data_IF_841392292158
#
_entry.id   IF_841392292158
#
_cell.length_a   1.000
_cell.length_b   1.000
_cell.length_c   1.000
_cell.angle_alpha   90.00
_cell.angle_beta   90.00
_cell.angle_gamma   90.00
#
_symmetry.space_group_name_H-M   'P 1'
#
loop_
_entity.id
_entity.type
_entity.pdbx_description
1 polymer ?
#
# COMPACT_ATOMS: atom_id res chain seq x y z
N UNK A 1 47.41 37.72 -38.44
CA UNK A 1 48.14 37.71 -37.21
C UNK A 1 47.73 38.66 -36.23
N UNK A 2 47.12 38.75 -34.97
CA UNK A 2 46.12 37.35 -33.99
C UNK A 2 45.20 38.22 -33.65
N UNK A 3 44.46 37.05 -32.70
CA UNK A 3 43.20 37.29 -32.24
C UNK A 3 43.78 37.58 -30.70
N UNK A 4 43.01 38.56 -29.93
CA UNK A 4 43.12 37.99 -28.45
C UNK A 4 41.81 37.92 -27.97
N UNK A 5 41.50 36.96 -27.05
CA UNK A 5 40.77 36.24 -26.62
C UNK A 5 40.37 36.83 -24.69
N UNK A 6 39.17 35.89 -24.17
CA UNK A 6 38.68 36.02 -22.98
C UNK A 6 38.83 37.25 -22.04
N UNK A 7 37.07 37.33 -21.85
CA UNK A 7 36.82 37.65 -20.50
C UNK A 7 35.08 37.44 -20.31
N UNK A 8 34.54 36.04 -19.97
CA UNK A 8 33.98 35.98 -18.69
C UNK A 8 33.45 37.13 -18.18
N UNK A 9 31.92 36.65 -17.92
CA UNK A 9 30.90 36.67 -16.72
C UNK A 9 29.57 36.48 -16.88
N UNK A 10 29.71 35.52 -16.51
CA UNK A 10 28.36 35.31 -15.47
C UNK A 10 26.68 35.09 -16.56
N UNK A 11 26.85 33.87 -16.62
CA UNK A 11 25.40 32.99 -16.43
C UNK A 11 25.37 32.54 -14.85
N UNK A 12 24.89 33.74 -13.97
CA UNK A 12 23.88 33.51 -12.94
C UNK A 12 22.78 32.11 -12.78
N UNK A 13 24.29 31.30 -12.29
CA UNK A 13 23.85 29.88 -11.70
C UNK A 13 22.53 29.93 -10.47
N UNK A 14 21.20 29.74 -11.64
CA UNK A 14 19.95 30.03 -10.55
C UNK A 14 20.38 28.81 -9.01
N UNK A 15 20.60 29.61 -8.46
CA UNK A 15 20.68 29.40 -7.12
C UNK A 15 20.27 28.10 -6.88
N UNK A 16 20.47 26.88 -6.72
CA UNK A 16 19.94 25.95 -5.87
C UNK A 16 19.04 26.13 -4.53
N UNK A 17 18.14 26.77 -4.68
CA UNK A 17 17.53 26.77 -3.65
C UNK A 17 17.84 25.39 -2.46
N UNK A 18 18.37 25.80 -1.72
CA UNK A 18 19.38 24.24 -0.44
C UNK A 18 18.04 24.04 0.04
N UNK A 19 17.80 22.79 -0.75
CA UNK A 19 16.48 22.05 -0.58
C UNK A 19 17.11 21.19 0.91
N UNK A 20 16.81 21.74 2.07
CA UNK A 20 16.90 20.99 3.35
C UNK A 20 16.29 19.68 3.09
N UNK A 21 15.90 18.98 1.95
CA UNK A 21 15.19 17.77 2.37
C UNK A 21 16.60 16.71 1.82
N UNK A 22 16.82 15.93 3.10
CA UNK A 22 17.79 14.98 2.90
C UNK A 22 17.72 14.12 1.58
N UNK A 23 18.70 13.58 1.39
CA UNK A 23 18.43 12.62 -0.17
C UNK A 23 18.10 11.64 0.60
N UNK A 24 17.27 10.51 -0.43
CA UNK A 24 16.85 9.27 0.30
C UNK A 24 17.72 8.24 0.47
N UNK A 25 17.40 7.66 1.36
CA UNK A 25 18.51 6.58 1.97
C UNK A 25 18.19 4.96 1.38
N UNK A 26 19.10 4.31 0.72
CA UNK A 26 18.96 3.20 0.17
C UNK A 26 19.67 1.97 1.55
N UNK A 27 18.68 1.16 1.30
CA UNK A 27 18.49 0.38 2.88
C UNK A 27 18.52 -1.08 2.21
N UNK A 28 19.65 -1.66 2.63
CA UNK A 28 19.41 -3.40 2.15
C UNK A 28 18.77 -4.12 3.15
N UNK A 29 17.25 -5.01 2.23
CA UNK A 29 16.96 -5.67 3.25
C UNK A 29 16.80 -6.96 2.47
N UNK A 30 16.22 -8.45 3.50
CA UNK A 30 16.60 -9.47 3.04
C UNK A 30 14.89 -10.05 3.13
N UNK A 31 14.81 -11.06 1.97
CA UNK A 31 13.58 -11.07 1.93
C UNK A 31 13.41 -13.43 2.02
N UNK A 32 12.80 -13.94 3.01
CA UNK A 32 12.31 -15.16 2.93
C UNK A 32 11.91 -15.75 1.92
N UNK A 33 11.69 -17.36 2.17
CA UNK A 33 10.73 -17.84 1.58
C UNK A 33 9.58 -17.64 2.03
N UNK A 34 9.40 -17.94 3.72
CA UNK A 34 8.38 -18.04 4.20
C UNK A 34 7.61 -16.99 4.24
N UNK A 35 8.39 -15.75 4.32
CA UNK A 35 8.37 -13.89 4.14
C UNK A 35 7.08 -14.40 2.93
N UNK A 36 7.91 -15.00 2.00
CA UNK A 36 6.91 -14.01 0.34
C UNK A 36 5.87 -15.36 0.53
N UNK A 37 5.46 -16.23 0.87
CA UNK A 37 4.74 -17.23 1.02
C UNK A 37 3.57 -17.21 2.20
N UNK A 38 3.79 -16.23 3.25
CA UNK A 38 2.74 -15.74 3.75
C UNK A 38 2.72 -14.57 2.85
N UNK A 39 2.84 -13.95 2.59
CA UNK A 39 2.68 -12.69 1.42
C UNK A 39 1.52 -13.02 0.20
N UNK A 40 2.10 -14.46 -0.36
CA UNK A 40 1.71 -14.06 -2.00
C UNK A 40 0.61 -16.19 -1.97
N UNK A 41 1.23 -16.81 -1.15
CA UNK A 41 0.98 -17.93 -1.05
C UNK A 41 -0.62 -18.52 -1.07
N UNK A 42 -1.34 -17.44 -0.25
CA UNK A 42 -2.95 -17.98 0.06
C UNK A 42 -3.29 -17.01 -1.42
N UNK A 43 -2.85 -15.87 -2.07
CA UNK A 43 -3.69 -15.80 -3.43
C UNK A 43 -2.97 -16.86 -4.54
N UNK A 44 -1.80 -17.11 -4.47
CA UNK A 44 -1.11 -18.11 -5.84
C UNK A 44 -2.21 -19.18 -5.29
N UNK A 45 -2.94 -19.81 -4.48
CA UNK A 45 -3.32 -20.83 -4.44
C UNK A 45 -4.80 -20.72 -4.90
N UNK A 46 -5.35 -19.55 -4.99
CA UNK A 46 -6.46 -19.32 -6.24
C UNK A 46 -6.45 -18.83 -7.16
N UNK A 47 -5.07 -18.73 -7.90
CA UNK A 47 -5.18 -18.47 -9.56
C UNK A 47 -5.63 -19.50 -10.03
N UNK A 48 -6.42 -19.65 -11.50
CA UNK A 48 -6.57 -20.75 -12.20
C UNK A 48 -7.51 -21.09 -11.40
N UNK A 49 -8.29 -20.95 -10.65
CA UNK A 49 -9.25 -22.00 -10.33
C UNK A 49 -10.41 -21.55 -10.79
N UNK A 50 -10.81 -20.16 -10.78
CA UNK A 50 -11.92 -19.15 -11.90
C UNK A 50 -11.62 -18.85 -12.41
N UNK A 51 -12.56 -18.31 -13.45
CA UNK A 51 -12.07 -16.81 -14.17
C UNK A 51 -13.01 -15.90 -13.33
N UNK A 52 -13.78 -16.13 -12.73
CA UNK A 52 -14.34 -15.07 -11.17
C UNK A 52 -13.32 -14.26 -10.50
N UNK A 53 -12.48 -15.48 -10.25
CA UNK A 53 -11.91 -15.48 -8.80
C UNK A 53 -9.97 -14.37 -9.56
N UNK A 54 -10.08 -15.05 -10.61
CA UNK A 54 -8.60 -14.42 -11.29
C UNK A 54 -9.03 -12.88 -11.25
N UNK A 55 -10.16 -12.08 -12.21
CA UNK A 55 -10.39 -11.14 -11.82
C UNK A 55 -10.78 -10.07 -10.76
N UNK A 56 -10.78 -10.47 -9.68
CA UNK A 56 -10.93 -9.81 -8.08
C UNK A 56 -9.35 -10.03 -7.29
N UNK A 57 -8.48 -11.19 -8.46
CA UNK A 57 -7.60 -11.18 -7.74
C UNK A 57 -6.72 -10.09 -7.89
N UNK A 58 -6.94 -9.46 -9.41
CA UNK A 58 -6.08 -8.13 -9.65
C UNK A 58 -5.67 -7.27 -8.75
N UNK A 59 -6.33 -6.46 -7.67
CA UNK A 59 -5.85 -5.56 -6.76
C UNK A 59 -5.23 -6.08 -5.72
N UNK A 60 -5.31 -7.38 -5.60
CA UNK A 60 -4.82 -8.04 -3.88
C UNK A 60 -3.28 -8.75 -4.95
N UNK A 61 -3.18 -9.00 -5.98
CA UNK A 61 -2.12 -9.14 -7.10
C UNK A 61 -0.93 -8.26 -7.04
N UNK A 62 -1.42 -7.42 -7.58
CA UNK A 62 -1.00 -6.18 -7.46
C UNK A 62 0.45 -5.50 -6.47
N UNK A 63 -0.18 -5.95 -4.58
CA UNK A 63 0.12 -5.67 -3.97
C UNK A 63 1.65 -5.88 -3.32
N UNK A 64 1.24 -7.34 -3.82
CA UNK A 64 2.71 -8.26 -3.96
C UNK A 64 3.85 -8.77 -4.38
N UNK A 65 3.00 -8.09 -6.06
CA UNK A 65 3.57 -8.93 -7.13
C UNK A 65 5.18 -7.67 -7.59
N UNK A 66 5.78 -8.43 -6.55
CA UNK A 66 7.15 -7.63 -6.86
C UNK A 66 8.21 -8.66 -6.83
N UNK A 67 9.24 -8.03 -7.49
CA UNK A 67 10.65 -8.71 -7.78
C UNK A 67 11.41 -9.28 -6.30
N UNK A 68 11.24 -8.89 -5.27
CA UNK A 68 12.15 -9.75 -4.16
C UNK A 68 10.79 -10.71 -4.14
N UNK A 69 10.14 -10.52 -3.63
CA UNK A 69 8.57 -11.32 -3.29
C UNK A 69 8.87 -13.00 -4.22
N UNK A 70 8.70 -12.62 -5.70
CA UNK A 70 8.76 -13.40 -6.81
C UNK A 70 10.36 -14.16 -6.92
N UNK A 71 11.37 -13.42 -7.02
CA UNK A 71 12.65 -14.42 -6.60
C UNK A 71 12.66 -15.58 -5.79
N UNK A 72 12.42 -15.47 -4.46
CA UNK A 72 11.96 -16.34 -3.44
C UNK A 72 10.98 -17.26 -4.12
N UNK A 73 10.25 -17.25 -4.13
CA UNK A 73 8.67 -17.86 -4.78
C UNK A 73 9.46 -19.34 -4.98
N UNK A 74 8.82 -20.60 -4.76
CA UNK A 74 8.91 -21.93 -5.05
C UNK A 74 9.19 -21.94 -6.89
N UNK A 75 9.59 -22.64 -7.71
CA UNK A 75 9.46 -22.53 -8.88
C UNK A 75 8.12 -23.49 -9.42
N UNK A 76 6.90 -23.65 -8.66
CA UNK A 76 5.88 -24.55 -8.88
C UNK A 76 4.98 -23.52 -9.25
N UNK A 77 5.15 -22.39 -8.25
CA UNK A 77 4.52 -21.18 -8.10
C UNK A 77 4.69 -20.04 -8.50
N UNK A 78 5.92 -19.68 -8.93
CA UNK A 78 6.13 -18.89 -10.13
C UNK A 78 5.77 -19.58 -11.34
N UNK A 79 5.75 -20.86 -12.05
CA UNK A 79 4.56 -21.12 -13.11
C UNK A 79 3.22 -20.61 -13.15
N UNK A 80 2.98 -20.85 -11.55
CA UNK A 80 1.27 -20.67 -11.63
C UNK A 80 1.37 -18.81 -11.99
N UNK A 81 2.11 -18.19 -10.84
CA UNK A 81 1.89 -16.29 -11.29
C UNK A 81 2.35 -16.51 -13.04
N UNK A 82 3.22 -17.03 -13.42
CA UNK A 82 3.43 -16.81 -14.71
C UNK A 82 1.97 -17.15 -15.61
N UNK A 83 2.10 -18.00 -15.71
CA UNK A 83 0.51 -18.36 -16.52
C UNK A 83 -0.83 -17.46 -16.04
N UNK A 84 -1.14 -16.89 -14.97
CA UNK A 84 -1.46 -15.78 -14.38
C UNK A 84 -1.62 -14.61 -15.27
N UNK A 85 0.07 -14.08 -14.96
CA UNK A 85 0.11 -12.88 -15.73
C UNK A 85 0.35 -12.55 -17.45
N UNK A 86 0.41 -13.80 -17.73
CA UNK A 86 0.33 -13.68 -19.44
C UNK A 86 -1.31 -13.48 -19.76
N UNK A 87 -1.99 -13.56 -18.62
CA UNK A 87 -3.59 -12.83 -19.66
C UNK A 87 -3.84 -11.45 -18.57
N UNK A 88 -2.86 -10.90 -17.64
CA UNK A 88 -3.17 -10.02 -16.72
C UNK A 88 -2.25 -9.06 -16.45
N UNK A 89 -0.56 -8.92 -16.82
CA UNK A 89 0.14 -8.50 -16.74
C UNK A 89 1.58 -8.77 -17.60
N UNK A 90 1.10 -8.28 -18.83
CA UNK A 90 2.33 -8.33 -19.59
C UNK A 90 4.26 -8.33 -19.40
N UNK A 91 4.18 -7.46 -18.67
CA UNK A 91 5.43 -6.81 -18.16
C UNK A 91 5.81 -7.58 -17.33
N UNK A 92 5.28 -8.36 -16.32
CA UNK A 92 5.92 -9.47 -15.20
C UNK A 92 5.60 -10.81 -15.96
N UNK A 93 5.37 -11.00 -17.04
CA UNK A 93 5.27 -12.30 -17.31
C UNK A 93 6.43 -12.20 -18.31
N UNK A 94 7.13 -11.42 -19.05
CA UNK A 94 8.81 -10.99 -19.22
C UNK A 94 9.49 -11.32 -18.09
N UNK A 95 9.23 -10.68 -17.35
CA UNK A 95 10.27 -10.13 -16.29
C UNK A 95 10.59 -11.62 -15.10
N UNK A 96 9.19 -12.23 -15.14
CA UNK A 96 9.26 -13.77 -14.60
C UNK A 96 10.29 -14.60 -15.25
N UNK A 97 10.04 -14.66 -16.64
CA UNK A 97 10.70 -15.35 -17.63
C UNK A 97 12.28 -15.76 -17.63
N UNK A 98 13.14 -14.67 -16.92
CA UNK A 98 14.08 -14.56 -16.75
C UNK A 98 14.87 -15.18 -15.54
N UNK A 99 13.52 -15.99 -14.40
CA UNK A 99 14.43 -16.56 -13.39
C UNK A 99 12.92 -17.69 -12.68
N UNK A 100 12.40 -18.13 -13.75
CA UNK A 100 11.28 -18.70 -13.37
C UNK A 100 11.99 -19.93 -12.69
N UNK A 101 12.44 -20.27 -13.38
CA UNK A 101 13.31 -21.93 -12.61
C UNK A 101 14.27 -21.68 -11.40
N UNK A 102 14.30 -20.39 -10.89
CA UNK A 102 15.61 -20.10 -10.29
C UNK A 102 14.85 -20.55 -8.52
N UNK A 103 15.40 -21.78 -7.81
CA UNK A 103 15.00 -21.62 -6.75
C UNK A 103 15.94 -20.90 -5.45
N UNK A 104 15.81 -20.20 -5.15
CA UNK A 104 16.41 -19.09 -4.03
C UNK A 104 15.79 -19.55 -2.77
N UNK A 105 16.01 -19.58 -1.62
CA UNK A 105 15.68 -19.59 -0.31
C UNK A 105 15.41 -17.93 0.26
N UNK A 106 16.22 -16.94 -0.18
CA UNK A 106 16.76 -15.72 0.21
C UNK A 106 17.06 -14.80 -0.59
N UNK A 107 16.83 -13.49 -0.70
CA UNK A 107 17.07 -12.58 -1.72
C UNK A 107 17.54 -11.19 -1.07
N UNK A 108 18.63 -10.90 -1.09
CA UNK A 108 19.27 -9.28 -1.09
C UNK A 108 18.54 -8.59 -1.80
N UNK A 109 17.96 -6.95 -1.39
CA UNK A 109 17.68 -5.77 -2.28
C UNK A 109 17.91 -4.93 -1.51
N UNK A 110 17.81 -3.84 -2.18
CA UNK A 110 18.28 -2.23 -1.72
C UNK A 110 16.37 -1.60 -2.15
N UNK A 111 16.14 -1.45 -1.05
CA UNK A 111 15.06 -0.12 -0.61
C UNK A 111 15.37 1.46 -0.84
N UNK A 112 15.17 1.99 -1.91
CA UNK A 112 14.94 3.22 -1.71
C UNK A 112 13.78 3.48 -0.26
N UNK A 113 14.52 3.96 0.60
CA UNK A 113 13.73 4.84 1.61
C UNK A 113 13.58 6.40 1.44
N UNK A 114 12.61 6.99 1.09
CA UNK A 114 12.10 8.06 0.97
C UNK A 114 12.47 8.76 2.11
N UNK A 115 13.41 9.61 2.20
CA UNK A 115 13.55 10.31 3.56
C UNK A 115 12.95 11.83 3.29
N UNK A 116 12.53 12.12 2.16
CA UNK A 116 11.77 13.33 1.87
C UNK A 116 10.02 12.85 1.86
N UNK A 117 9.57 13.63 3.07
CA UNK A 117 8.45 13.12 2.96
C UNK A 117 6.80 13.83 2.11
N UNK A 118 7.03 13.95 1.31
CA UNK A 118 6.54 14.30 0.05
C UNK A 118 6.59 12.87 -1.08
N UNK A 119 7.68 11.93 -0.42
CA UNK A 119 7.85 10.75 -1.25
C UNK A 119 7.48 9.36 -0.88
N UNK A 120 7.14 9.47 0.93
CA UNK A 120 6.23 8.74 1.39
C UNK A 120 4.61 7.76 1.06
N UNK A 121 4.67 7.31 0.94
CA UNK A 121 3.26 5.80 0.90
C UNK A 121 2.60 6.54 1.97
N UNK A 122 1.30 7.69 1.03
CA UNK A 122 -0.03 8.03 2.53
C UNK A 122 -1.03 6.69 3.15
N UNK A 123 -0.32 6.02 4.05
CA UNK A 123 -1.16 5.36 5.12
C UNK A 123 -2.09 6.46 5.71
N UNK A 124 -3.37 6.16 5.49
CA UNK A 124 -4.43 7.09 5.64
C UNK A 124 -4.95 7.64 7.32
N UNK A 125 -4.79 8.64 7.34
CA UNK A 125 -5.53 9.55 8.63
C UNK A 125 -5.22 10.93 8.24
N UNK A 126 -6.32 12.13 7.88
CA UNK A 126 -5.73 13.19 7.37
C UNK A 126 -5.41 13.86 8.72
N UNK A 127 -4.98 13.58 10.02
CA UNK A 127 -4.51 13.94 11.24
C UNK A 127 -2.49 13.76 10.84
N UNK A 128 -2.26 12.74 10.19
CA UNK A 128 -0.43 12.71 10.54
C UNK A 128 0.21 13.82 9.41
N UNK A 129 -0.81 14.13 8.19
CA UNK A 129 -0.69 15.77 7.28
C UNK A 129 -0.37 16.75 8.72
N UNK A 130 -1.05 16.80 9.37
CA UNK A 130 -1.38 17.67 10.38
C UNK A 130 -0.24 18.22 11.46
N UNK A 131 -0.04 16.75 11.88
CA UNK A 131 1.08 16.59 12.73
C UNK A 131 2.22 16.86 12.39
N UNK A 132 2.89 16.70 11.08
CA UNK A 132 3.64 16.74 10.15
C UNK A 132 4.27 17.94 10.03
N UNK A 133 2.95 19.26 9.58
CA UNK A 133 3.05 20.43 9.71
C UNK A 133 3.25 21.30 10.90
N UNK A 134 2.81 20.62 12.11
CA UNK A 134 3.29 21.06 13.44
C UNK A 134 4.83 20.64 13.51
N UNK A 135 4.88 19.80 13.59
CA UNK A 135 6.63 19.23 13.38
C UNK A 135 7.86 20.07 13.00
N UNK A 136 7.24 20.64 11.52
CA UNK A 136 8.10 21.73 10.56
C UNK A 136 7.88 23.19 11.30
N UNK A 137 7.28 23.18 12.40
CA UNK A 137 7.20 24.39 12.47
C UNK A 137 7.87 24.47 13.42
N UNK A 138 8.29 23.64 14.95
CA UNK A 138 9.21 23.63 15.70
C UNK A 138 10.88 24.11 15.44
N UNK A 139 11.37 24.57 14.50
CA UNK A 139 12.79 25.02 14.38
C UNK A 139 12.43 26.64 13.99
N UNK A 140 11.08 27.07 13.73
CA UNK A 140 11.27 28.40 13.45
C UNK A 140 11.46 29.31 14.97
N UNK A 141 12.38 30.84 14.60
CA UNK A 141 12.89 31.46 15.77
C UNK A 141 11.96 31.73 16.69
N UNK A 142 12.63 32.19 17.73
CA UNK A 142 12.51 32.74 18.91
C UNK A 142 11.28 33.50 19.52
N UNK A 143 11.27 34.85 18.29
CA UNK A 143 10.51 35.63 18.47
C UNK A 143 8.95 35.45 17.92
N UNK A 144 8.78 34.84 17.06
CA UNK A 144 7.35 33.97 16.69
C UNK A 144 7.21 32.32 17.69
N UNK A 145 7.37 32.20 18.52
CA UNK A 145 7.15 30.83 19.36
C UNK A 145 5.50 30.47 19.80
N UNK A 146 4.93 32.22 20.10
CA UNK A 146 3.72 31.87 20.49
C UNK A 146 2.84 31.33 19.38
N UNK A 147 2.76 32.41 18.64
CA UNK A 147 2.23 32.56 17.42
C UNK A 147 2.35 30.62 16.44
N UNK A 148 3.59 30.05 16.57
CA UNK A 148 3.62 28.96 16.05
C UNK A 148 3.69 28.05 17.30
N UNK A 149 3.15 27.95 18.19
CA UNK A 149 2.45 27.16 19.16
C UNK A 149 1.29 27.24 19.66
N UNK A 150 0.32 28.48 18.73
CA UNK A 150 -1.14 28.41 19.15
C UNK A 150 -1.38 27.64 17.47
N UNK A 151 -0.52 27.86 16.41
CA UNK A 151 -0.86 26.81 15.32
C UNK A 151 -0.74 25.60 15.55
N UNK A 152 0.00 25.22 16.03
CA UNK A 152 0.41 24.21 16.49
C UNK A 152 -0.70 23.36 17.36
N UNK A 153 -1.27 23.74 18.19
CA UNK A 153 -2.15 23.44 18.91
C UNK A 153 -3.65 22.89 18.58
N UNK A 154 -3.89 24.30 17.70
CA UNK A 154 -5.47 23.89 16.62
C UNK A 154 -5.10 22.57 15.21
N UNK A 155 -3.65 22.57 14.95
CA UNK A 155 -3.54 21.88 14.05
C UNK A 155 -3.79 20.37 14.78
N UNK A 156 -3.53 20.38 15.63
CA UNK A 156 -3.54 18.79 16.75
C UNK A 156 -4.65 18.54 17.37
N UNK A 157 -5.32 19.51 17.58
CA UNK A 157 -6.65 19.58 18.09
C UNK A 157 -7.93 19.04 17.00
N UNK A 158 -7.32 19.60 15.71
CA UNK A 158 -7.95 18.99 15.11
C UNK A 158 -7.41 17.82 14.33
N UNK A 159 -6.68 17.38 14.33
CA UNK A 159 -6.27 16.26 13.83
C UNK A 159 -6.55 14.93 14.80
N UNK A 160 -6.51 15.18 16.14
CA UNK A 160 -7.63 14.36 16.87
C UNK A 160 -9.33 13.67 16.84
N UNK A 161 -9.69 14.99 17.01
CA UNK A 161 -11.32 15.20 16.42
C UNK A 161 -11.68 14.79 15.34
N UNK A 162 -10.63 15.42 14.30
CA UNK A 162 -10.42 14.12 13.12
C UNK A 162 -10.72 12.70 12.78
N UNK A 163 -9.71 12.23 14.05
CA UNK A 163 -9.29 11.16 14.10
C UNK A 163 -10.64 9.81 14.86
N UNK A 164 -10.97 11.04 15.54
CA UNK A 164 -12.19 10.26 17.15
C UNK A 164 -13.32 10.57 15.62
N UNK A 165 -13.78 11.41 14.73
CA UNK A 165 -15.43 11.43 14.47
C UNK A 165 -14.54 9.87 12.62
N UNK A 166 -13.53 10.02 12.51
CA UNK A 166 -13.59 9.05 11.32
C UNK A 166 -13.43 7.58 11.99
N UNK A 167 -13.28 7.56 13.38
CA UNK A 167 -13.48 6.07 14.19
C UNK A 167 -14.81 5.55 14.51
N UNK A 168 -15.39 6.81 14.82
CA UNK A 168 -16.91 6.51 15.12
C UNK A 168 -17.82 6.30 13.68
N UNK A 169 -17.45 6.79 12.73
CA UNK A 169 -17.84 6.54 11.40
C UNK A 169 -17.78 5.22 11.00
N UNK A 170 -16.26 4.79 11.19
CA UNK A 170 -16.15 3.36 11.02
C UNK A 170 -16.93 2.22 11.83
N UNK A 171 -17.28 2.78 13.16
CA UNK A 171 -18.11 1.70 13.81
C UNK A 171 -19.11 1.67 13.22
N UNK A 172 -20.06 2.95 13.19
CA UNK A 172 -21.31 2.82 12.69
C UNK A 172 -21.34 2.16 11.21
N UNK A 173 -20.21 2.23 10.41
CA UNK A 173 -20.30 1.51 8.91
C UNK A 173 -20.19 -0.14 9.14
N UNK A 174 -19.06 -0.69 10.30
CA UNK A 174 -19.32 -1.73 10.53
C UNK A 174 -20.88 -2.51 11.26
N UNK A 175 -21.12 -1.49 12.27
CA UNK A 175 -22.70 -1.75 13.06
C UNK A 175 -23.47 -2.14 12.24
N UNK A 176 -23.67 -1.44 10.62
CA UNK A 176 -24.79 -1.73 9.68
C UNK A 176 -24.27 -2.97 8.91
N UNK A 177 -23.30 -3.10 8.13
CA UNK A 177 -22.52 -4.53 7.98
C UNK A 177 -22.97 -5.80 8.77
N UNK A 178 -22.61 -5.27 10.22
CA UNK A 178 -23.22 -6.82 11.03
C UNK A 178 -24.73 -6.88 10.83
N UNK A 179 -25.50 -5.89 11.07
CA UNK A 179 -27.28 -5.82 11.04
C UNK A 179 -27.57 -6.13 9.56
N UNK A 180 -26.74 -5.54 8.68
CA UNK A 180 -27.27 -6.42 7.56
C UNK A 180 -27.25 -8.08 7.23
N UNK A 181 -25.83 -8.58 7.54
CA UNK A 181 -25.54 -9.76 7.82
C UNK A 181 -26.29 -10.54 8.90
N UNK A 182 -26.91 -9.69 10.28
CA UNK A 182 -27.64 -10.36 10.76
C UNK A 182 -28.86 -10.81 10.22
N UNK A 183 -29.66 -10.11 9.24
CA UNK A 183 -30.72 -9.60 8.72
C UNK A 183 -30.94 -10.94 8.05
N UNK A 184 -29.64 -10.83 7.07
CA UNK A 184 -29.73 -12.05 6.08
C UNK A 184 -29.63 -13.89 6.93
N UNK A 185 -28.90 -13.97 8.09
CA UNK A 185 -28.88 -14.69 8.42
C UNK A 185 -30.40 -14.86 9.29
N UNK A 186 -31.07 -14.52 9.82
CA UNK A 186 -32.55 -14.79 9.81
C UNK A 186 -33.46 -15.04 8.75
N UNK A 187 -33.08 -13.87 7.97
CA UNK A 187 -34.40 -14.78 6.53
C UNK A 187 -33.77 -15.97 6.14
N UNK A 188 -32.90 -16.09 6.10
CA UNK A 188 -32.17 -17.39 6.00
C UNK A 188 -32.53 -19.07 6.63
N UNK A 189 -32.73 -18.44 7.53
CA UNK A 189 -33.21 -19.48 8.90
C UNK A 189 -35.09 -19.46 8.80
N UNK A 190 -35.56 -18.17 8.83
CA UNK A 190 -36.66 -18.44 8.25
C UNK A 190 -37.15 -19.38 6.84
N UNK A 191 -36.40 -19.07 6.06
CA UNK A 191 -36.35 -20.37 4.92
C UNK A 191 -36.48 -21.04 4.59
N UNK A 192 -35.22 -21.53 5.47
CA UNK A 192 -34.93 -22.94 5.88
C UNK A 192 -36.33 -24.02 6.68
N UNK A 193 -36.54 -23.66 7.71
CA UNK A 193 -38.03 -23.57 8.79
C UNK A 193 -39.13 -23.49 7.73
N UNK A 194 -39.88 -22.97 7.13
CA UNK A 194 -40.62 -22.36 6.34
C UNK A 194 -40.55 -23.83 5.06
N UNK A 195 -39.47 -23.83 4.12
CA UNK A 195 -39.04 -25.33 3.83
C UNK A 195 -39.12 -26.49 3.84
N UNK A 196 -39.08 -27.06 5.54
CA UNK A 196 -39.30 -28.21 6.25
C UNK A 196 -40.17 -28.61 6.64
N UNK A 197 -41.23 -27.28 7.13
CA UNK A 197 -42.62 -27.68 7.40
C UNK A 197 -43.74 -27.76 6.21
N UNK A 198 -42.88 -27.18 4.77
CA UNK A 198 -43.51 -27.74 3.44
C UNK A 198 -43.56 -28.97 3.47
N UNK A 199 -42.14 -29.59 3.55
CA UNK A 199 -41.98 -31.37 3.43
C UNK A 199 -42.46 -32.13 3.95
N UNK A 200 -42.68 -31.39 5.23
CA UNK A 200 -43.53 -32.51 6.67
C UNK A 200 -45.08 -32.41 5.20
N UNK A 201 -45.70 -31.16 5.47
CA UNK A 201 -46.47 -30.99 5.13
C UNK A 201 -47.70 -31.49 3.51
N UNK A 202 -46.41 -32.38 2.69
CA UNK A 202 -46.37 -33.26 1.68
C UNK A 202 -46.08 -34.69 1.93
N UNK A 203 -45.52 -34.78 2.97
CA UNK A 203 -45.43 -36.18 2.86
C UNK A 203 -46.82 -37.06 3.93
N UNK A 204 -47.22 -36.27 4.78
CA UNK A 204 -48.66 -36.61 4.87
C UNK A 204 -49.86 -36.86 3.53
#
# INVERSE_FOLDING_TARGET
>A
MPAPSLDQQDTESVSSVDSFDPAPTLVKKTITREEALERAGGNIAKMGKSKFFDKLLGPTVSKWLAEPILRVLPPEMKHTVHAWCLSHDPMWFNKLSEFIDDDISEWEYTVEVPKRRKDMAFCGMGADILRFYVADLKPLQLERREIVNKVRRGIALFADFHDEKMKDMEREAYELVQQERDSMEIERSAFATAFELQNEAIAD
#
